data_IF_327483412519
#
_entry.id   IF_327483412519
#
_cell.length_a   1.000
_cell.length_b   1.000
_cell.length_c   1.000
_cell.angle_alpha   90.00
_cell.angle_beta   90.00
_cell.angle_gamma   90.00
#
_symmetry.space_group_name_H-M   'P 1'
#
loop_
_entity.id
_entity.type
_entity.pdbx_description
1 polymer ?
#
# COMPACT_ATOMS: atom_id res chain seq x y z
N UNK A 1 -20.00 19.17 51.95
CA UNK A 1 -20.15 17.69 51.30
C UNK A 1 -19.88 18.13 49.98
N UNK A 2 -18.19 17.24 49.90
CA UNK A 2 -17.82 16.71 48.80
C UNK A 2 -17.33 17.98 47.16
N UNK A 3 -16.35 18.80 47.16
CA UNK A 3 -15.39 18.23 46.45
C UNK A 3 -16.22 18.23 44.79
N UNK A 4 -14.65 18.95 44.01
CA UNK A 4 -14.86 18.63 42.35
C UNK A 4 -14.98 17.81 41.56
N UNK A 5 -15.74 17.41 40.65
CA UNK A 5 -16.11 16.19 39.62
C UNK A 5 -14.93 16.35 39.02
N UNK A 6 -13.59 15.93 38.81
CA UNK A 6 -12.94 15.41 37.68
C UNK A 6 -13.00 14.73 37.02
N UNK A 7 -12.53 14.65 35.66
CA UNK A 7 -11.54 13.82 34.74
C UNK A 7 -12.78 13.44 33.27
N UNK A 8 -12.47 14.07 32.41
CA UNK A 8 -13.06 13.93 31.59
C UNK A 8 -12.62 12.60 30.52
N UNK A 9 -12.92 12.29 29.27
CA UNK A 9 -13.01 11.10 28.75
C UNK A 9 -11.74 10.26 28.60
N UNK A 10 -11.09 9.61 29.29
CA UNK A 10 -9.52 9.02 28.83
C UNK A 10 -10.08 7.71 28.10
N UNK A 11 -9.83 7.91 26.37
CA UNK A 11 -9.95 7.22 25.25
C UNK A 11 -8.54 5.88 25.95
N UNK A 12 -9.83 4.82 26.83
CA UNK A 12 -8.80 3.76 26.36
C UNK A 12 -8.37 2.41 25.37
N UNK A 13 -7.13 2.76 24.85
CA UNK A 13 -7.30 1.57 23.63
C UNK A 13 -7.14 0.29 24.30
N UNK A 14 -8.01 -0.46 23.43
CA UNK A 14 -7.71 -1.92 23.38
C UNK A 14 -6.73 -2.72 23.04
N UNK A 15 -6.66 -3.62 24.18
CA UNK A 15 -5.55 -4.86 23.66
C UNK A 15 -5.81 -5.80 21.97
N UNK A 16 -4.45 -5.58 21.83
CA UNK A 16 -4.60 -6.24 20.16
C UNK A 16 -4.19 -8.07 20.83
N UNK A 17 -5.61 -8.69 20.33
CA UNK A 17 -5.45 -10.24 20.57
C UNK A 17 -4.88 -10.93 19.46
N UNK A 18 -3.71 -11.14 20.01
CA UNK A 18 -2.77 -12.15 18.86
C UNK A 18 -3.44 -13.42 19.09
N UNK A 19 -3.85 -13.96 18.06
CA UNK A 19 -3.19 -15.86 17.84
C UNK A 19 -3.10 -15.99 16.10
N UNK A 20 -2.09 -16.59 16.58
CA UNK A 20 -1.76 -17.20 14.84
C UNK A 20 -2.13 -18.83 14.69
N UNK A 21 -3.67 -18.90 13.92
CA UNK A 21 -3.74 -20.25 13.86
C UNK A 21 -3.31 -20.69 12.42
N UNK A 22 -2.67 -21.62 12.39
CA UNK A 22 -2.31 -22.19 11.38
C UNK A 22 -3.34 -22.26 9.95
N UNK A 23 -3.18 -22.15 8.75
CA UNK A 23 -2.66 -23.26 7.55
C UNK A 23 -4.76 -21.79 6.68
N UNK A 24 -3.38 -21.88 5.12
CA UNK A 24 -4.03 -21.85 4.13
C UNK A 24 -3.39 -21.17 3.10
N UNK A 25 -2.13 -21.36 2.22
CA UNK A 25 -1.17 -20.36 1.06
C UNK A 25 -1.87 -19.66 0.67
N UNK A 26 -1.91 -18.32 0.69
CA UNK A 26 -1.73 -17.17 -0.05
C UNK A 26 -0.05 -17.19 -0.59
N UNK A 27 0.09 -16.83 -1.75
CA UNK A 27 1.09 -15.88 -2.10
C UNK A 27 1.39 -14.54 -1.90
N UNK A 28 0.76 -14.15 -0.49
CA UNK A 28 1.32 -12.96 0.14
C UNK A 28 2.60 -12.94 0.11
N UNK A 29 3.25 -11.85 -1.04
CA UNK A 29 4.55 -11.69 -1.05
C UNK A 29 4.92 -10.57 0.04
N UNK A 30 5.43 -11.14 1.25
CA UNK A 30 6.01 -10.81 2.63
C UNK A 30 6.69 -9.52 2.24
N UNK A 31 5.63 -8.28 2.64
CA UNK A 31 6.14 -7.02 2.61
C UNK A 31 6.66 -6.92 3.78
N UNK A 32 7.80 -6.77 3.47
CA UNK A 32 8.97 -6.39 4.63
C UNK A 32 9.12 -5.04 5.17
N UNK A 33 7.99 -5.20 6.10
CA UNK A 33 7.89 -3.65 6.82
C UNK A 33 8.97 -2.74 7.55
N UNK A 34 9.99 -2.55 6.94
CA UNK A 34 10.59 -1.39 7.44
C UNK A 34 10.10 -0.37 7.27
N UNK A 35 9.80 0.19 8.24
CA UNK A 35 8.85 1.59 8.85
C UNK A 35 7.66 1.92 8.20
N UNK A 36 6.69 2.73 8.95
CA UNK A 36 5.33 3.04 8.37
C UNK A 36 5.58 3.82 7.03
N UNK A 37 6.50 4.28 6.44
CA UNK A 37 6.76 4.86 4.71
C UNK A 37 6.81 4.57 3.97
N UNK A 38 8.02 3.26 4.47
CA UNK A 38 7.90 2.18 3.42
C UNK A 38 6.38 0.80 3.33
N UNK A 39 6.07 1.33 4.39
CA UNK A 39 4.72 0.29 4.21
C UNK A 39 4.16 0.94 3.46
N UNK A 40 3.33 2.55 3.64
CA UNK A 40 2.84 3.31 2.87
C UNK A 40 3.02 3.36 1.44
N UNK A 41 4.43 3.30 1.05
CA UNK A 41 4.82 3.35 -0.50
C UNK A 41 4.26 2.14 -0.56
N UNK A 42 4.12 1.21 -0.63
CA UNK A 42 3.44 -0.10 -0.74
C UNK A 42 1.83 -0.30 -1.08
N UNK A 43 1.61 0.15 -0.03
CA UNK A 43 0.35 0.33 -0.04
C UNK A 43 -0.31 1.25 -1.50
N UNK A 44 0.48 2.04 -1.66
CA UNK A 44 0.32 3.33 -2.59
C UNK A 44 0.48 2.35 -4.27
N UNK A 45 1.93 1.58 -4.03
CA UNK A 45 2.18 1.04 -5.32
C UNK A 45 0.62 -0.31 -5.42
N UNK A 46 0.14 -1.08 -5.08
CA UNK A 46 -0.77 -1.39 -4.95
C UNK A 46 -2.26 -0.96 -5.45
N UNK A 47 -2.53 0.75 -4.70
CA UNK A 47 -3.43 1.07 -5.59
C UNK A 47 -3.42 1.48 -6.99
N UNK A 48 -2.52 1.95 -6.75
CA UNK A 48 -1.57 2.32 -8.41
C UNK A 48 -2.16 0.89 -9.34
N UNK A 49 -2.04 -0.57 -8.84
CA UNK A 49 -1.98 -1.48 -9.69
C UNK A 49 -3.45 -1.78 -9.79
N UNK A 50 -4.32 -1.78 -8.91
CA UNK A 50 -5.54 -1.84 -9.13
C UNK A 50 -6.35 -0.84 -9.94
N UNK A 51 -6.48 0.39 -9.80
CA UNK A 51 -6.85 1.41 -10.46
C UNK A 51 -6.27 0.99 -11.93
N UNK A 52 -4.77 0.65 -12.20
CA UNK A 52 -4.71 -0.04 -13.78
C UNK A 52 -5.24 -1.25 -14.13
N UNK A 53 -5.69 -2.09 -13.88
CA UNK A 53 -6.66 -3.49 -13.57
C UNK A 53 -7.96 -3.09 -13.85
N UNK A 54 -9.21 -2.06 -13.04
CA UNK A 54 -9.93 -1.44 -12.88
C UNK A 54 -10.02 -0.70 -14.47
N UNK A 55 -9.63 0.30 -14.63
CA UNK A 55 -9.69 0.74 -16.17
C UNK A 55 -9.21 0.01 -17.35
N UNK A 56 -8.71 -1.12 -17.50
CA UNK A 56 -8.44 -2.44 -17.95
C UNK A 56 -9.87 -2.72 -18.43
N UNK A 57 -10.05 -3.17 -17.26
CA UNK A 57 -11.73 -4.37 -17.43
C UNK A 57 -12.55 -3.23 -18.19
N UNK A 58 -12.61 -1.99 -17.29
CA UNK A 58 -13.85 -1.04 -18.26
C UNK A 58 -13.74 -0.72 -19.52
N UNK A 59 -12.54 -0.70 -20.22
CA UNK A 59 -11.82 -1.04 -21.64
C UNK A 59 -12.21 -2.12 -22.32
N UNK A 60 -12.17 -2.75 -21.70
CA UNK A 60 -12.42 -4.23 -22.57
C UNK A 60 -14.15 -4.66 -21.99
N UNK A 61 -14.60 -4.46 -20.87
CA UNK A 61 -16.06 -4.58 -21.28
C UNK A 61 -17.06 -3.61 -22.30
N UNK A 62 -16.39 -2.33 -22.75
CA UNK A 62 -17.06 -1.74 -23.52
C UNK A 62 -17.21 -1.78 -25.16
N UNK A 63 -15.77 -3.21 -25.35
CA UNK A 63 -15.76 -3.74 -26.50
C UNK A 63 -17.10 -4.43 -27.16
N UNK A 64 -17.41 -4.05 -28.36
CA UNK A 64 -18.44 -4.33 -29.37
C UNK A 64 -19.93 -3.74 -28.39
N UNK A 65 -19.68 -2.90 -27.84
CA UNK A 65 -21.03 -1.75 -27.51
C UNK A 65 -21.78 -1.15 -27.96
N UNK A 66 -20.68 -0.54 -28.36
CA UNK A 66 -21.25 0.53 -29.54
C UNK A 66 -21.83 -0.15 -30.77
N UNK A 67 -21.07 -1.31 -31.51
CA UNK A 67 -22.18 -2.24 -32.73
C UNK A 67 -23.39 -2.60 -32.22
N UNK A 68 -23.39 -3.50 -30.89
CA UNK A 68 -24.23 -3.97 -30.37
C UNK A 68 -25.77 -3.23 -30.03
N UNK A 69 -25.28 -1.54 -29.74
CA UNK A 69 -26.62 -1.17 -29.17
C UNK A 69 -26.87 0.07 -30.24
N UNK A 70 -26.64 0.05 -31.84
CA UNK A 70 -27.41 0.83 -32.37
C UNK A 70 -28.47 1.11 -32.28
N UNK A 71 -28.65 2.24 -32.47
CA UNK A 71 -29.92 3.09 -32.28
C UNK A 71 -30.46 3.36 -31.06
N UNK A 72 -30.26 3.10 -29.55
CA UNK A 72 -30.13 3.42 -28.49
C UNK A 72 -29.48 4.77 -27.91
N UNK A 73 -30.04 5.40 -28.03
CA UNK A 73 -29.90 6.57 -27.48
C UNK A 73 -28.99 6.83 -26.29
N UNK A 74 -28.48 5.57 -25.54
CA UNK A 74 -27.81 5.69 -24.27
C UNK A 74 -26.28 5.50 -24.78
N UNK A 75 -26.07 5.14 -25.98
CA UNK A 75 -24.49 4.51 -26.63
C UNK A 75 -23.77 5.50 -26.24
N UNK A 76 -24.60 6.95 -26.71
CA UNK A 76 -23.32 8.45 -26.90
C UNK A 76 -23.05 8.67 -24.94
N UNK A 77 -24.22 8.37 -24.45
CA UNK A 77 -23.86 8.38 -22.73
C UNK A 77 -22.79 7.34 -22.15
N UNK A 78 -23.38 6.25 -22.27
CA UNK A 78 -22.77 5.13 -22.04
C UNK A 78 -20.65 5.39 -22.27
N UNK A 79 -20.51 5.77 -23.48
CA UNK A 79 -19.26 6.03 -24.14
C UNK A 79 -18.70 7.32 -23.59
N UNK A 80 -19.85 8.39 -22.95
CA UNK A 80 -19.02 9.78 -21.86
C UNK A 80 -18.51 8.76 -20.59
N UNK A 81 -19.26 7.99 -20.24
CA UNK A 81 -19.50 7.43 -18.88
C UNK A 81 -17.79 6.48 -18.92
N UNK A 82 -17.65 5.96 -19.94
CA UNK A 82 -16.53 5.02 -19.86
C UNK A 82 -15.29 6.16 -20.02
N UNK A 83 -15.15 7.19 -20.97
CA UNK A 83 -14.14 8.08 -20.89
C UNK A 83 -13.73 8.85 -19.88
N UNK A 84 -14.87 9.40 -19.13
CA UNK A 84 -14.74 9.62 -17.79
C UNK A 84 -14.42 8.57 -16.96
N UNK A 85 -14.86 7.81 -16.60
CA UNK A 85 -13.83 6.95 -15.61
C UNK A 85 -12.58 6.86 -16.20
N UNK A 86 -12.21 6.13 -17.31
CA UNK A 86 -10.62 6.06 -17.80
C UNK A 86 -10.04 7.04 -17.25
N UNK A 87 -9.96 8.03 -17.91
CA UNK A 87 -9.32 9.25 -17.33
C UNK A 87 -9.47 9.46 -15.32
N UNK A 88 -10.34 9.22 -14.71
CA UNK A 88 -10.14 9.16 -13.56
C UNK A 88 -9.03 8.35 -12.89
N UNK A 89 -9.50 7.02 -13.06
CA UNK A 89 -8.46 6.03 -12.68
C UNK A 89 -7.48 6.27 -13.04
N UNK A 90 -6.91 6.64 -14.55
CA UNK A 90 -5.66 6.69 -15.14
C UNK A 90 -4.73 7.89 -13.91
N UNK A 91 -5.95 9.00 -13.72
CA UNK A 91 -5.70 10.55 -12.78
C UNK A 91 -4.85 9.56 -11.36
N UNK A 92 -6.21 8.89 -10.88
CA UNK A 92 -5.62 7.96 -9.44
C UNK A 92 -4.64 7.16 -9.57
N UNK A 93 -4.24 6.48 -11.02
CA UNK A 93 -3.04 5.72 -10.75
C UNK A 93 -1.45 6.52 -10.99
N UNK A 94 -1.41 7.51 -11.51
CA UNK A 94 -0.69 8.48 -11.62
C UNK A 94 -0.25 9.36 -10.23
N UNK A 95 -1.46 9.74 -9.53
CA UNK A 95 -1.20 10.33 -8.37
C UNK A 95 -0.36 9.13 -7.69
N UNK A 96 -0.84 8.20 -7.17
CA UNK A 96 0.02 6.87 -6.52
C UNK A 96 0.94 6.16 -6.90
N UNK A 97 1.42 6.71 -8.44
CA UNK A 97 3.03 6.69 -8.61
C UNK A 97 3.74 7.24 -8.21
N UNK A 98 3.25 8.96 -7.69
CA UNK A 98 3.96 9.64 -7.22
C UNK A 98 4.10 9.15 -6.11
N UNK A 99 2.85 9.34 -5.19
CA UNK A 99 3.02 9.04 -3.68
C UNK A 99 3.85 8.30 -3.49
N UNK A 100 4.12 6.85 -4.01
CA UNK A 100 4.48 5.54 -3.92
C UNK A 100 6.17 6.26 -3.87
N UNK A 101 6.80 6.53 -5.01
CA UNK A 101 7.84 7.76 -5.30
C UNK A 101 8.13 8.63 -4.03
N UNK A 102 7.30 9.55 -3.81
CA UNK A 102 7.59 10.53 -2.28
C UNK A 102 7.55 9.99 -1.03
N UNK A 103 7.21 8.76 -0.69
CA UNK A 103 7.37 8.41 0.79
C UNK A 103 8.40 7.19 0.45
N UNK A 104 8.54 7.01 -0.11
CA UNK A 104 10.35 5.91 -0.46
C UNK A 104 11.49 7.00 0.16
N UNK A 105 11.07 8.33 -1.05
CA UNK A 105 12.28 9.11 -0.42
C UNK A 105 11.98 10.13 1.31
N UNK A 106 10.89 10.45 1.54
CA UNK A 106 10.84 10.01 3.09
C UNK A 106 11.04 8.91 4.15
N UNK A 107 11.06 7.94 3.85
CA UNK A 107 11.57 6.57 4.08
C UNK A 107 13.27 6.73 4.28
N UNK A 108 13.83 7.30 3.20
CA UNK A 108 15.59 7.26 3.24
C UNK A 108 15.02 8.43 4.41
N UNK A 109 15.12 9.30 4.06
CA UNK A 109 15.08 11.00 5.00
C UNK A 109 15.33 10.09 6.30
N UNK A 110 14.27 9.82 6.87
CA UNK A 110 13.75 9.47 8.02
C UNK A 110 14.80 7.96 8.23
N UNK A 111 15.61 7.72 7.48
CA UNK A 111 16.23 6.70 8.18
C UNK A 111 15.85 5.25 8.24
N UNK A 112 14.11 5.05 7.62
CA UNK A 112 14.26 3.73 7.33
C UNK A 112 14.75 2.74 6.80
N UNK A 113 15.55 3.43 5.80
CA UNK A 113 16.56 2.43 5.03
C UNK A 113 17.69 2.12 5.87
N UNK A 114 18.38 2.92 6.92
CA UNK A 114 20.13 2.61 7.47
C UNK A 114 19.78 1.89 8.63
N UNK A 115 18.31 2.23 9.58
CA UNK A 115 18.07 1.38 10.62
C UNK A 115 18.08 -0.62 10.07
N UNK A 116 17.86 -0.31 8.95
CA UNK A 116 17.52 -1.66 8.10
C UNK A 116 19.00 -2.66 7.89
N UNK A 117 19.64 -1.73 7.37
CA UNK A 117 21.44 -1.70 7.14
C UNK A 117 22.12 -2.75 8.15
N UNK A 118 21.72 -1.58 9.45
CA UNK A 118 22.39 -2.19 10.86
C UNK A 118 22.11 -3.11 11.40
N UNK A 119 20.45 -3.30 11.24
CA UNK A 119 20.02 -4.60 12.15
C UNK A 119 20.13 -5.80 10.84
N UNK A 120 20.65 -5.56 9.38
CA UNK A 120 20.83 -6.93 8.62
C UNK A 120 22.70 -7.02 9.17
N UNK A 121 23.83 -5.50 9.29
CA UNK A 121 25.18 -6.44 9.78
C UNK A 121 24.88 -6.45 10.97
N UNK A 122 24.35 -6.06 12.05
CA UNK A 122 24.83 -6.84 12.86
C UNK A 122 24.45 -8.35 13.26
N UNK A 123 23.83 -8.99 12.36
CA UNK A 123 23.63 -10.71 12.70
C UNK A 123 24.90 -10.96 11.65
N UNK A 124 26.18 -10.64 10.90
CA UNK A 124 27.18 -10.95 10.59
C UNK A 124 28.65 -10.90 11.80
N UNK A 125 28.67 -12.16 12.36
CA UNK A 125 29.76 -12.80 13.16
C UNK A 125 31.17 -12.47 12.22
N UNK A 126 32.07 -11.65 13.05
CA UNK A 126 33.04 -11.61 12.18
C UNK A 126 34.50 -12.35 13.01
N UNK A 127 34.75 -13.35 12.80
CA UNK A 127 35.52 -13.84 13.33
C UNK A 127 37.01 -13.59 13.83
N UNK A 128 37.19 -13.51 14.94
CA UNK A 128 38.41 -12.08 15.57
C UNK A 128 39.72 -13.19 15.10
N UNK A 129 40.67 -12.24 15.13
CA UNK A 129 42.30 -12.82 14.38
C UNK A 129 42.56 -14.34 15.12
N UNK A 130 42.57 -15.58 14.80
CA UNK A 130 42.87 -16.12 15.06
C UNK A 130 44.62 -15.90 16.81
N UNK A 131 44.53 -15.89 17.44
CA UNK A 131 45.87 -15.64 18.43
C UNK A 131 46.31 -16.99 18.04
N UNK A 132 47.71 -16.62 16.98
CA UNK A 132 48.91 -17.69 16.66
C UNK A 132 49.25 -17.98 18.28
N UNK A 133 49.70 -19.36 18.19
CA UNK A 133 50.35 -19.75 19.54
C UNK A 133 52.15 -19.59 18.84
N UNK A 134 52.65 -19.03 19.62
CA UNK A 134 53.92 -19.82 20.51
C UNK A 134 54.37 -18.94 21.38
#
# INVERSE_FOLDING_TARGET
MFGPTGEGPAMRRAPASGDPGAGAGGAGRLTYSKGPWTSASGAAGELRTRAETSRSALGRGHEGVAAGAVGLSSVAALKGVLTSWEERLRAVRDECEQLKGNLLTVAREMGESETAVTSSVRGVHVPGPADGER
#
